data_IF_795135654088
#
_entry.id   IF_795135654088
#
_cell.length_a   1.000
_cell.length_b   1.000
_cell.length_c   1.000
_cell.angle_alpha   90.00
_cell.angle_beta   90.00
_cell.angle_gamma   90.00
#
_symmetry.space_group_name_H-M   'P 1'
#
loop_
_entity.id
_entity.type
_entity.pdbx_description
1 polymer ?
#
# COMPACT_ATOMS: atom_id res chain seq x y z
N UNK A 1 -9.80 -4.79 17.65
CA UNK A 1 -8.78 -4.49 17.80
C UNK A 1 -8.97 -3.56 16.79
N UNK A 2 -8.43 -2.47 16.42
CA UNK A 2 -8.50 -1.26 15.37
C UNK A 2 -6.73 -1.69 14.65
N UNK A 3 -7.05 -1.99 13.75
CA UNK A 3 -6.00 -2.29 12.71
C UNK A 3 -5.87 -0.99 11.47
N UNK A 4 -4.38 -0.55 11.29
CA UNK A 4 -4.06 -0.39 10.19
C UNK A 4 -3.39 -1.38 9.47
N UNK A 5 -3.56 -1.44 8.04
CA UNK A 5 -3.25 -1.93 7.28
C UNK A 5 -2.34 -1.20 6.04
N UNK A 6 -1.30 -1.37 6.37
CA UNK A 6 -0.16 -0.15 4.95
C UNK A 6 0.19 -1.62 3.57
N UNK A 7 -0.22 -1.31 2.48
CA UNK A 7 0.01 -1.97 1.39
C UNK A 7 0.25 -0.57 0.10
N UNK A 8 0.75 -0.77 -0.84
CA UNK A 8 0.65 0.30 -2.20
C UNK A 8 -0.64 -0.70 -2.76
N UNK A 9 -1.11 -1.44 -3.32
CA UNK A 9 -2.04 -2.35 -4.26
C UNK A 9 -2.95 -2.74 -3.19
N UNK A 10 -4.39 -2.00 -3.58
CA UNK A 10 -5.65 -2.62 -2.77
C UNK A 10 -6.78 -2.42 -3.70
N UNK A 11 -7.97 -2.95 -3.33
CA UNK A 11 -8.97 -3.24 -3.83
C UNK A 11 -9.39 -1.53 -4.92
N UNK A 12 -9.84 -1.47 -6.32
CA UNK A 12 -10.31 -2.81 -6.66
C UNK A 12 -9.33 -3.45 -8.04
N UNK A 13 -8.00 -3.25 -7.25
CA UNK A 13 -6.81 -4.27 -8.55
C UNK A 13 -6.89 -5.46 -7.52
N UNK A 14 -7.00 -6.78 -8.23
CA UNK A 14 -6.71 -8.44 -7.92
C UNK A 14 -5.79 -8.79 -6.72
N UNK A 15 -5.40 -7.99 -6.01
CA UNK A 15 -4.75 -8.58 -4.68
C UNK A 15 -5.29 -8.68 -3.69
N UNK A 16 -4.80 -10.07 -3.00
CA UNK A 16 -5.28 -10.86 -2.13
C UNK A 16 -5.91 -10.24 -0.37
N UNK A 17 -5.10 -8.78 -0.42
CA UNK A 17 -4.89 -8.38 0.54
C UNK A 17 -6.40 -7.65 1.01
N UNK A 18 -7.15 -7.56 -0.34
CA UNK A 18 -8.87 -6.99 0.49
C UNK A 18 -9.35 -7.95 1.03
N UNK A 19 -9.34 -9.37 0.72
CA UNK A 19 -9.97 -10.42 1.33
C UNK A 19 -9.28 -10.89 2.53
N UNK A 20 -7.95 -10.08 2.67
CA UNK A 20 -7.84 -10.49 4.10
C UNK A 20 -8.19 -9.38 5.14
N UNK A 21 -8.45 -8.66 4.68
CA UNK A 21 -8.59 -7.67 5.42
C UNK A 21 -10.15 -7.37 5.50
N UNK A 22 -11.13 -8.04 4.71
CA UNK A 22 -12.58 -8.25 4.87
C UNK A 22 -13.10 -9.54 5.73
N UNK A 23 -11.98 -10.10 5.65
CA UNK A 23 -12.02 -11.38 6.52
C UNK A 23 -11.44 -11.05 8.30
N UNK A 24 -10.64 -10.13 7.90
CA UNK A 24 -10.57 -9.39 9.28
C UNK A 24 -11.97 -8.83 10.61
N UNK A 25 -12.53 -7.81 8.94
CA UNK A 25 -13.70 -7.47 9.33
C UNK A 25 -15.11 -8.08 9.99
N UNK A 26 -14.75 -9.46 9.73
CA UNK A 26 -15.79 -10.41 9.49
C UNK A 26 -15.47 -10.96 10.85
N UNK A 27 -14.35 -11.01 11.87
CA UNK A 27 -13.77 -11.28 12.96
C UNK A 27 -14.10 -10.25 13.97
N UNK A 28 -14.62 -9.81 13.43
CA UNK A 28 -14.83 -8.81 14.58
C UNK A 28 -14.22 -7.28 14.80
N UNK A 29 -12.82 -7.06 13.93
CA UNK A 29 -12.00 -6.19 14.08
C UNK A 29 -11.82 -5.17 13.02
N UNK A 30 -11.74 -3.89 13.88
CA UNK A 30 -12.05 -2.61 12.65
C UNK A 30 -10.90 -2.60 11.92
N UNK A 31 -11.09 -2.35 10.29
CA UNK A 31 -9.87 -2.13 9.60
C UNK A 31 -9.31 -0.90 8.84
N UNK A 32 -8.79 -0.28 8.58
CA UNK A 32 -8.56 0.88 7.68
C UNK A 32 -7.05 0.42 7.14
N UNK A 33 -7.35 0.62 5.62
CA UNK A 33 -6.28 0.58 5.04
C UNK A 33 -5.77 1.63 4.26
N UNK A 34 -4.58 2.07 4.41
CA UNK A 34 -3.48 2.58 4.04
C UNK A 34 -2.98 2.15 2.57
N UNK A 35 -3.46 2.84 1.53
CA UNK A 35 -3.06 2.44 0.13
C UNK A 35 -2.59 3.77 -0.79
N UNK A 36 -2.37 3.11 -2.05
CA UNK A 36 -2.25 3.78 -3.27
C UNK A 36 -3.62 4.46 -4.31
N UNK A 37 -3.57 5.10 -5.50
CA UNK A 37 -4.77 4.96 -5.94
C UNK A 37 -4.04 3.78 -7.12
N UNK A 38 -5.29 3.06 -7.58
CA UNK A 38 -5.31 2.12 -8.23
C UNK A 38 -4.43 2.58 -9.78
N UNK A 39 -3.43 2.03 -10.15
CA UNK A 39 -2.78 2.20 -10.96
C UNK A 39 -2.47 1.11 -12.26
N UNK A 40 -2.72 -0.42 -11.77
CA UNK A 40 -1.87 -1.80 -11.88
C UNK A 40 -3.40 -2.65 -13.01
N UNK A 41 -3.83 -1.48 -13.99
CA UNK A 41 -5.10 -2.05 -14.50
C UNK A 41 -4.44 -2.87 -15.98
N UNK A 42 -4.30 -3.94 -16.10
CA UNK A 42 -4.30 -4.89 -17.34
C UNK A 42 -3.84 -4.44 -18.39
N UNK A 43 -4.91 -3.25 -19.08
CA UNK A 43 -4.70 -2.60 -20.05
C UNK A 43 -4.19 -1.15 -20.49
N UNK A 44 -4.31 -0.43 -18.95
CA UNK A 44 -3.81 0.99 -18.63
C UNK A 44 -2.97 1.57 -17.74
N UNK A 45 -1.92 1.76 -17.62
CA UNK A 45 -1.31 2.07 -16.42
C UNK A 45 -1.25 3.45 -15.41
N UNK A 46 -2.90 3.63 -16.51
CA UNK A 46 -3.21 5.27 -15.66
C UNK A 46 -4.11 4.79 -14.63
N UNK A 47 -4.21 5.87 -13.69
CA UNK A 47 -5.18 6.15 -12.66
C UNK A 47 -7.04 6.33 -13.22
N UNK A 48 -7.51 5.40 -12.92
CA UNK A 48 -9.26 6.07 -13.57
C UNK A 48 -9.52 7.14 -13.14
N UNK A 49 -10.35 7.37 -14.41
CA UNK A 49 -10.85 8.77 -14.16
C UNK A 49 -11.80 9.12 -12.86
N UNK A 50 -12.25 7.96 -12.12
CA UNK A 50 -13.35 7.84 -10.64
C UNK A 50 -11.93 8.50 -9.69
N UNK A 51 -10.70 7.94 -10.14
CA UNK A 51 -10.13 8.70 -8.87
C UNK A 51 -9.08 9.49 -9.16
N UNK A 52 -9.23 10.30 -10.24
CA UNK A 52 -8.72 11.57 -10.88
C UNK A 52 -8.91 13.11 -9.80
N UNK A 53 -8.46 13.72 -9.99
CA UNK A 53 -8.59 15.19 -9.21
C UNK A 53 -9.38 14.91 -7.70
N UNK A 54 -8.69 14.76 -6.81
CA UNK A 54 -8.94 14.61 -5.78
C UNK A 54 -10.26 13.20 -5.00
N UNK A 55 -10.76 12.41 -6.22
CA UNK A 55 -12.05 11.73 -5.80
C UNK A 55 -11.66 10.27 -5.41
N UNK A 56 -12.55 9.99 -4.40
CA UNK A 56 -12.14 8.69 -3.62
C UNK A 56 -11.14 8.13 -3.01
N UNK A 57 -10.30 9.83 -2.33
CA UNK A 57 -9.61 9.19 -1.05
C UNK A 57 -9.59 9.01 0.08
N UNK A 58 -11.28 8.58 0.59
CA UNK A 58 -11.61 7.81 1.71
C UNK A 58 -13.02 7.19 1.25
N UNK A 59 -12.66 6.09 1.59
CA UNK A 59 -13.92 5.28 0.92
C UNK A 59 -14.14 4.24 1.62
N UNK A 60 -15.29 3.66 1.62
CA UNK A 60 -16.13 2.43 2.68
C UNK A 60 -16.42 1.35 1.53
N UNK A 61 -15.14 -0.02 2.19
CA UNK A 61 -15.93 -1.37 1.29
C UNK A 61 -15.99 -2.50 2.08
N UNK A 62 -17.06 -3.14 2.23
CA UNK A 62 -16.96 -4.49 3.19
C UNK A 62 -16.58 -4.58 4.47
N UNK A 63 -17.02 -3.03 5.12
CA UNK A 63 -16.38 -3.01 6.67
C UNK A 63 -15.22 -2.39 6.61
N UNK A 64 -14.70 -2.37 5.71
CA UNK A 64 -13.04 -2.00 5.53
C UNK A 64 -13.23 0.29 5.60
N UNK A 65 -12.25 0.13 5.75
CA UNK A 65 -11.97 1.78 5.94
C UNK A 65 -10.66 2.07 4.63
N UNK A 66 -11.15 2.64 3.74
CA UNK A 66 -9.93 2.96 2.55
C UNK A 66 -9.06 4.42 2.46
N UNK A 67 -8.18 4.59 2.85
CA UNK A 67 -7.87 6.00 2.65
C UNK A 67 -5.99 5.61 1.51
N UNK A 68 -6.58 6.32 0.40
CA UNK A 68 -5.70 6.48 -0.89
C UNK A 68 -4.87 7.60 -0.69
N UNK A 69 -3.64 7.46 -1.20
CA UNK A 69 -2.29 8.60 -1.17
C UNK A 69 -2.35 8.59 -2.89
N UNK A 70 -2.15 9.97 -2.72
CA UNK A 70 -1.74 10.14 -4.37
C UNK A 70 -0.14 9.49 -5.17
N UNK A 71 -0.16 8.98 -6.10
CA UNK A 71 0.80 8.53 -6.43
C UNK A 71 0.92 8.85 -7.98
N UNK A 72 2.31 8.84 -9.01
CA UNK A 72 1.98 8.91 -10.15
C UNK A 72 1.58 7.24 -10.88
N UNK A 73 1.04 7.79 -12.13
CA UNK A 73 0.75 6.86 -13.19
C UNK A 73 1.75 5.41 -13.41
N UNK A 74 1.51 4.32 -13.07
CA UNK A 74 2.80 3.50 -13.72
C UNK A 74 2.79 2.96 -14.67
N UNK A 75 3.28 3.74 -15.64
CA UNK A 75 3.66 3.58 -17.40
C UNK A 75 4.68 2.68 -17.39
N UNK A 76 4.52 2.75 -18.65
CA UNK A 76 6.12 1.53 -18.99
C UNK A 76 7.33 1.73 -18.87
N UNK A 77 8.48 1.19 -18.59
CA UNK A 77 9.94 1.38 -18.43
C UNK A 77 9.91 1.89 -16.97
N UNK A 78 11.10 1.48 -16.49
CA UNK A 78 12.23 1.42 -15.25
C UNK A 78 11.56 3.04 -14.23
N UNK A 79 12.24 3.80 -15.18
CA UNK A 79 11.95 5.00 -14.60
C UNK A 79 10.73 5.67 -14.04
N UNK A 80 10.04 5.21 -14.60
CA UNK A 80 8.43 5.63 -14.69
C UNK A 80 7.70 4.82 -13.36
N UNK A 81 8.54 3.22 -12.89
CA UNK A 81 8.21 2.60 -12.20
C UNK A 81 8.87 2.91 -10.88
N UNK A 82 10.12 3.57 -10.91
CA UNK A 82 10.84 4.20 -10.14
C UNK A 82 10.07 5.41 -9.65
N UNK A 83 9.34 6.11 -10.25
CA UNK A 83 8.56 7.40 -10.28
C UNK A 83 6.75 7.13 -9.13
N UNK A 84 6.25 6.00 -9.72
CA UNK A 84 5.44 5.13 -9.42
C UNK A 84 5.51 5.28 -7.80
N UNK A 85 6.74 4.45 -7.17
CA UNK A 85 7.71 4.05 -6.08
C UNK A 85 7.03 5.17 -5.06
N UNK A 86 7.93 6.08 -5.64
CA UNK A 86 8.49 7.56 -4.42
C UNK A 86 7.48 7.96 -4.51
N UNK A 87 6.77 8.21 -5.16
CA UNK A 87 5.49 9.11 -5.52
C UNK A 87 4.47 8.56 -4.32
N UNK A 88 3.69 7.18 -4.26
CA UNK A 88 3.24 6.24 -3.09
C UNK A 88 4.26 6.80 -2.18
N UNK A 89 5.43 6.40 -2.33
CA UNK A 89 6.07 6.34 -0.74
C UNK A 89 6.00 7.73 -0.27
N UNK A 90 6.42 8.90 -0.87
CA UNK A 90 6.25 9.95 0.10
C UNK A 90 4.34 10.88 0.44
N UNK A 91 3.77 10.44 -0.65
CA UNK A 91 2.27 10.79 -0.18
C UNK A 91 1.73 10.26 1.32
N UNK A 92 2.43 8.77 0.63
CA UNK A 92 1.34 8.07 1.55
C UNK A 92 2.02 8.15 3.42
N UNK A 93 3.75 8.31 3.37
CA UNK A 93 4.07 8.64 4.77
C UNK A 93 3.85 10.08 5.06
N UNK A 94 3.35 11.21 4.31
CA UNK A 94 2.97 12.59 4.17
C UNK A 94 1.09 12.25 5.34
N UNK A 95 0.43 11.33 4.58
CA UNK A 95 -0.74 11.03 5.25
C UNK A 95 -0.78 10.08 6.53
N UNK A 96 0.04 8.99 6.36
CA UNK A 96 0.38 8.38 7.89
C UNK A 96 0.85 9.28 9.34
N UNK A 97 1.32 10.01 8.49
CA UNK A 97 1.81 11.49 9.84
C UNK A 97 0.25 11.82 10.50
N UNK A 98 -0.62 12.04 9.38
CA UNK A 98 -1.54 13.22 9.40
C UNK A 98 -2.81 12.25 10.14
N UNK A 99 -2.86 10.77 9.99
CA UNK A 99 -3.84 9.89 11.03
C UNK A 99 -3.99 10.52 12.09
N UNK A 100 -5.12 10.72 12.30
CA UNK A 100 -5.37 11.26 13.99
C UNK A 100 -5.91 9.64 14.63
N UNK A 101 -6.59 9.16 13.98
CA UNK A 101 -7.44 8.01 14.41
C UNK A 101 -6.26 7.15 15.13
N UNK A 102 -6.67 6.27 16.39
CA UNK A 102 -5.75 5.60 16.92
C UNK A 102 -6.39 3.77 16.51
N UNK A 103 -4.94 3.24 16.14
CA UNK A 103 -4.90 1.70 15.95
C UNK A 103 -3.83 1.09 17.11
N UNK A 104 -4.28 -0.05 16.99
CA UNK A 104 -4.08 -1.02 18.06
C UNK A 104 -2.53 -1.75 17.52
N UNK A 105 -2.50 -1.90 16.33
CA UNK A 105 -1.52 -2.87 15.51
C UNK A 105 -1.47 -2.23 14.18
N UNK A 106 0.00 -1.98 13.24
CA UNK A 106 -0.09 -1.67 11.83
C UNK A 106 0.47 -3.06 11.06
N UNK A 107 -0.49 -3.58 10.21
CA UNK A 107 0.08 -4.65 9.15
C UNK A 107 0.52 -3.57 8.54
N UNK A 108 2.19 -3.89 7.78
CA UNK A 108 2.63 -3.70 6.55
C UNK A 108 2.51 -4.98 5.80
N UNK A 109 1.64 -4.94 4.76
CA UNK A 109 1.78 -5.74 3.48
C UNK A 109 2.05 -5.50 2.12
N UNK A 110 4.06 -6.31 2.62
CA UNK A 110 5.12 -6.04 1.68
C UNK A 110 4.78 -6.61 0.16
N UNK A 111 4.79 -6.15 -0.88
CA UNK A 111 5.10 -6.44 -2.41
C UNK A 111 6.33 -5.64 -2.65
N UNK A 112 6.77 -5.85 -3.85
CA UNK A 112 7.77 -4.38 -4.28
C UNK A 112 7.82 -3.61 -4.63
N UNK A 113 8.13 -2.01 -4.23
CA UNK A 113 9.44 -2.49 -3.62
C UNK A 113 9.43 -2.22 -1.95
N UNK A 114 10.31 -2.67 -0.88
CA UNK A 114 10.05 -2.92 0.45
C UNK A 114 10.13 -1.27 1.15
N UNK A 115 10.07 -0.39 0.25
CA UNK A 115 9.65 0.78 0.93
C UNK A 115 7.99 1.56 0.88
N UNK A 116 7.47 0.69 0.45
CA UNK A 116 6.12 0.61 0.21
C UNK A 116 5.63 0.68 1.86
N UNK A 117 6.27 -0.03 2.81
CA UNK A 117 5.60 -0.52 3.70
C UNK A 117 5.85 0.49 4.79
N UNK A 118 7.01 1.50 4.64
CA UNK A 118 7.48 2.36 5.46
C UNK A 118 6.72 3.48 5.96
N UNK A 119 5.18 3.64 5.17
CA UNK A 119 4.63 4.79 5.74
C UNK A 119 3.53 4.15 6.88
N UNK A 120 3.51 2.71 7.21
CA UNK A 120 2.85 2.17 8.52
C UNK A 120 4.17 1.99 9.68
N UNK A 121 5.66 1.97 9.23
CA UNK A 121 6.63 2.24 10.33
C UNK A 121 6.29 4.11 10.90
N UNK A 122 6.32 4.61 9.92
CA UNK A 122 6.37 6.17 10.24
C UNK A 122 4.92 6.08 11.18
N UNK A 123 3.72 5.95 10.63
CA UNK A 123 2.77 5.82 11.82
C UNK A 123 3.12 4.52 13.43
N UNK A 124 3.67 4.07 13.12
CA UNK A 124 3.98 2.77 14.76
C UNK A 124 5.26 3.76 15.42
N UNK A 125 6.04 4.10 14.76
CA UNK A 125 6.66 4.75 15.66
C UNK A 125 6.22 6.24 16.34
N UNK A 126 5.54 6.70 15.65
CA UNK A 126 4.94 7.88 16.13
C UNK A 126 4.13 7.84 17.44
N UNK A 127 3.55 7.00 17.27
CA UNK A 127 2.19 6.30 18.18
C UNK A 127 2.65 5.58 19.11
N UNK A 128 3.91 4.65 19.21
CA UNK A 128 4.34 3.92 19.92
C UNK A 128 3.72 2.43 19.44
N UNK A 129 3.00 2.23 18.66
CA UNK A 129 2.54 0.93 18.08
C UNK A 129 3.17 -0.21 17.81
N UNK A 130 2.75 -1.59 17.79
CA UNK A 130 3.06 -2.54 17.09
C UNK A 130 3.28 -3.10 15.24
N UNK A 131 4.40 -3.06 14.69
CA UNK A 131 4.20 -3.17 13.13
C UNK A 131 4.38 -4.77 12.82
N UNK A 132 3.88 -5.08 12.16
CA UNK A 132 3.80 -6.83 11.64
C UNK A 132 4.12 -6.30 10.25
N UNK A 133 4.89 -7.56 9.75
CA UNK A 133 5.29 -7.33 8.32
C UNK A 133 4.60 -8.95 7.69
N UNK A 134 3.73 -9.01 6.81
CA UNK A 134 3.94 -9.59 5.92
C UNK A 134 4.37 -9.62 4.78
N UNK A 135 5.89 -9.96 4.46
CA UNK A 135 6.39 -10.38 3.53
C UNK A 135 6.29 -11.39 2.31
N UNK A 136 6.26 -10.92 1.28
CA UNK A 136 5.47 -11.34 -0.26
C UNK A 136 6.96 -11.55 -0.83
N UNK A 137 7.79 -10.83 -0.65
CA UNK A 137 8.83 -9.66 -1.93
C UNK A 137 10.01 -10.37 -1.03
N UNK A 138 10.76 -11.36 -1.39
CA UNK A 138 11.61 -11.17 -0.26
C UNK A 138 13.28 -10.36 -0.98
N UNK A 139 13.51 -9.09 -1.25
CA UNK A 139 14.40 -8.55 -1.59
C UNK A 139 16.23 -8.73 -0.62
N UNK A 140 16.51 -8.58 -1.53
CA UNK A 140 17.19 -8.55 -3.04
C UNK A 140 16.95 -10.18 -4.07
N UNK A 141 16.31 -11.28 -3.13
CA UNK A 141 16.42 -12.25 -3.81
C UNK A 141 15.48 -12.26 -4.80
N UNK A 142 14.26 -11.81 -4.65
CA UNK A 142 13.33 -11.38 -5.58
C UNK A 142 13.64 -10.57 -6.86
N UNK A 143 15.00 -10.18 -6.67
CA UNK A 143 15.74 -9.19 -8.06
C UNK A 143 16.71 -10.95 -9.33
N UNK A 144 17.21 -11.55 -8.57
CA UNK A 144 17.52 -12.61 -8.81
C UNK A 144 16.50 -13.49 -10.01
N UNK A 145 15.40 -13.82 -9.30
CA UNK A 145 14.74 -14.44 -10.25
C UNK A 145 13.94 -13.68 -11.28
N UNK A 146 14.02 -12.08 -11.21
CA UNK A 146 13.89 -11.60 -11.98
C UNK A 146 14.68 -11.16 -13.14
N UNK A 147 15.77 -12.05 -13.17
CA UNK A 147 16.99 -11.83 -14.33
C UNK A 147 18.33 -11.17 -14.14
N UNK A 148 18.10 -10.21 -12.77
CA UNK A 148 19.87 -9.72 -12.66
C UNK A 148 20.50 -10.66 -11.65
N UNK A 149 21.69 -10.59 -12.47
CA UNK A 149 22.95 -10.83 -11.87
C UNK A 149 23.13 -10.72 -10.09
N UNK A 150 23.27 -11.36 -8.98
CA UNK A 150 24.03 -11.07 -7.36
C UNK A 150 25.00 -10.36 -7.97
N UNK A 151 25.96 -10.20 -8.74
CA UNK A 151 27.24 -9.27 -8.61
C UNK A 151 26.53 -7.84 -9.29
N UNK A 152 25.07 -7.51 -9.61
CA UNK A 152 24.83 -6.16 -9.84
C UNK A 152 23.95 -5.69 -9.14
N UNK A 153 24.14 -6.30 -7.38
CA UNK A 153 23.48 -5.63 -6.62
C UNK A 153 24.55 -5.33 -5.28
#
# INVERSE_FOLDING_TARGET
>A
MNILVVCQHYWPEPFNTSDVCEELVKRGHSVTVLTGLPNTGMLNSDIPDEYRNGKNRVQKRNGVTILRANLAPRKTGAANRVKNYLSFWYNADKLARNIKDEFDVVLGYQFSPVMQVDPGLVYAKKHHKKMLLYCFDLWPISLTAGGFSQESL
#
